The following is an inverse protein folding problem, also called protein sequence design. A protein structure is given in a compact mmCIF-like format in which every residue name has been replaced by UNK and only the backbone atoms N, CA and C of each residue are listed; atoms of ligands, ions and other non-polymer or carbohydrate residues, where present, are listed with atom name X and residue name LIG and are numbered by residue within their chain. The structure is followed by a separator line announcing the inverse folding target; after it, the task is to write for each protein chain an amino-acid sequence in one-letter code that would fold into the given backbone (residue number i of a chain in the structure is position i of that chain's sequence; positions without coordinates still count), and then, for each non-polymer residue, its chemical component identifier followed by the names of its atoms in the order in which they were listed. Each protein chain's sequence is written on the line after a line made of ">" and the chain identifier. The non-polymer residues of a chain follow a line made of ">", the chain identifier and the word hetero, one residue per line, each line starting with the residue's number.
data_IF_402846297382
#
_entry.id   IF_402846297382
#
_cell.length_a   1.000
_cell.length_b   1.000
_cell.length_c   1.000
_cell.angle_alpha   90.00
_cell.angle_beta   90.00
_cell.angle_gamma   90.00
#
_symmetry.space_group_name_H-M   'P 1'
#
loop_
_entity.id
_entity.type
_entity.pdbx_description
1 polymer ?
#
# COMPACT_ATOMS: atom_id res chain seq x y z
N UNK A 1 -14.17 -5.77 -25.32
CA UNK A 1 -14.19 -7.41 -24.30
C UNK A 1 -13.43 -8.47 -25.52
N UNK A 2 -12.27 -8.79 -25.28
CA UNK A 2 -11.58 -9.71 -25.94
C UNK A 2 -11.54 -11.08 -25.51
N UNK A 3 -12.17 -11.78 -25.74
CA UNK A 3 -12.39 -13.00 -25.27
C UNK A 3 -11.34 -13.98 -25.95
N UNK A 4 -10.80 -14.75 -24.55
CA UNK A 4 -9.80 -15.77 -24.74
C UNK A 4 -10.31 -17.16 -25.69
N UNK A 5 -9.94 -17.47 -26.74
CA UNK A 5 -10.27 -19.17 -26.77
C UNK A 5 -9.28 -20.06 -26.90
N UNK A 6 -9.82 -20.47 -25.90
CA UNK A 6 -9.15 -21.78 -25.61
C UNK A 6 -10.19 -23.27 -25.99
N UNK A 7 -9.72 -23.44 -27.31
CA UNK A 7 -10.70 -24.90 -28.07
C UNK A 7 -12.06 -25.01 -27.80
N UNK A 8 -12.66 -23.85 -28.65
CA UNK A 8 -14.43 -24.32 -28.74
C UNK A 8 -15.23 -23.91 -27.90
N UNK A 9 -14.73 -23.38 -26.35
CA UNK A 9 -16.20 -22.83 -25.73
C UNK A 9 -16.14 -20.95 -25.49
N UNK A 10 -16.87 -20.40 -25.43
CA UNK A 10 -16.71 -19.07 -25.16
C UNK A 10 -16.73 -19.02 -23.45
N UNK A 11 -15.36 -18.94 -23.15
CA UNK A 11 -15.56 -19.32 -21.28
C UNK A 11 -15.59 -17.10 -21.04
N UNK A 12 -16.78 -17.54 -20.14
CA UNK A 12 -17.53 -16.27 -19.46
C UNK A 12 -16.11 -15.36 -18.35
N UNK A 13 -15.05 -16.43 -18.06
CA UNK A 13 -14.20 -16.04 -17.13
C UNK A 13 -12.90 -16.30 -17.11
N UNK A 14 -12.01 -15.79 -16.93
CA UNK A 14 -10.43 -15.94 -16.99
C UNK A 14 -10.08 -17.76 -16.45
N UNK A 15 -9.40 -18.20 -17.30
CA UNK A 15 -8.61 -19.52 -16.87
C UNK A 15 -8.34 -19.85 -15.65
N UNK A 16 -7.49 -18.78 -14.53
CA UNK A 16 -7.62 -18.64 -13.53
C UNK A 16 -8.29 -18.38 -11.84
N UNK A 17 -9.62 -17.98 -12.89
CA UNK A 17 -10.56 -17.49 -11.96
C UNK A 17 -11.56 -18.72 -11.55
N UNK A 18 -11.58 -19.92 -12.39
CA UNK A 18 -11.81 -21.12 -12.26
C UNK A 18 -11.31 -21.92 -11.11
N UNK A 19 -11.80 -22.40 -10.54
CA UNK A 19 -11.78 -23.19 -9.29
C UNK A 19 -12.09 -24.86 -9.85
N UNK A 20 -10.95 -25.33 -9.43
CA UNK A 20 -10.65 -26.72 -9.59
C UNK A 20 -11.77 -27.51 -8.98
N UNK A 21 -13.08 -28.58 -10.09
CA UNK A 21 -13.42 -29.19 -9.42
C UNK A 21 -13.43 -30.63 -8.18
N UNK A 22 -12.13 -30.58 -8.42
CA UNK A 22 -11.04 -31.66 -7.71
C UNK A 22 -10.35 -30.74 -6.31
N UNK A 23 -10.20 -30.84 -5.45
CA UNK A 23 -8.99 -30.50 -3.92
C UNK A 23 -7.78 -31.21 -4.87
N UNK A 24 -7.39 -29.60 -4.62
CA UNK A 24 -6.16 -29.60 -5.24
C UNK A 24 -5.26 -29.01 -4.15
N UNK A 25 -3.70 -29.78 -4.23
CA UNK A 25 -2.96 -29.39 -2.91
C UNK A 25 -2.42 -28.12 -2.78
N UNK A 26 -1.66 -27.81 -1.73
CA UNK A 26 -0.75 -26.30 -1.49
C UNK A 26 -0.11 -26.00 -3.06
N UNK A 27 0.50 -26.97 -3.15
CA UNK A 27 1.75 -26.41 -4.20
C UNK A 27 1.35 -26.61 -5.60
N UNK A 28 0.19 -26.88 -5.66
CA UNK A 28 -0.66 -26.80 -7.29
C UNK A 28 -1.63 -25.55 -7.40
N UNK A 29 -1.89 -24.91 -6.50
CA UNK A 29 -2.43 -24.03 -6.28
C UNK A 29 -1.78 -22.70 -6.40
N UNK A 30 -0.23 -22.77 -6.17
CA UNK A 30 0.57 -21.83 -5.80
C UNK A 30 1.45 -22.17 -7.09
N UNK A 31 1.19 -22.39 -7.81
CA UNK A 31 1.55 -22.68 -9.32
C UNK A 31 0.58 -22.31 -10.38
N UNK A 32 -0.71 -21.81 -10.34
CA UNK A 32 -1.91 -21.51 -10.96
C UNK A 32 -2.00 -19.59 -11.10
N UNK A 33 -1.79 -19.40 -12.24
CA UNK A 33 -2.08 -18.15 -12.49
C UNK A 33 -3.25 -17.61 -13.45
N UNK A 34 -3.88 -16.77 -12.87
CA UNK A 34 -4.90 -15.49 -12.86
C UNK A 34 -4.47 -15.23 -14.53
N UNK A 35 -3.41 -14.51 -14.94
CA UNK A 35 -3.44 -13.67 -15.70
C UNK A 35 -1.74 -14.28 -16.24
N UNK A 36 -1.84 -14.57 -17.61
CA UNK A 36 -0.11 -14.97 -17.98
C UNK A 36 -0.17 -14.30 -19.53
N UNK A 37 -0.15 -12.72 -19.58
CA UNK A 37 -0.19 -12.19 -20.79
C UNK A 37 0.63 -11.08 -21.23
N UNK A 38 1.64 -10.45 -22.03
CA UNK A 38 1.93 -8.98 -22.21
C UNK A 38 0.44 -7.95 -21.96
N UNK A 39 1.01 -6.97 -21.27
CA UNK A 39 0.63 -5.67 -21.37
C UNK A 39 0.60 -4.78 -22.32
N UNK A 40 -0.46 -4.06 -22.76
CA UNK A 40 -0.30 -3.02 -23.36
C UNK A 40 0.90 -2.07 -23.54
N UNK A 41 1.73 -2.15 -22.46
CA UNK A 41 2.68 -1.18 -22.19
C UNK A 41 3.62 -2.37 -22.55
N UNK A 42 3.58 -3.35 -23.65
CA UNK A 42 4.77 -4.63 -23.50
C UNK A 42 5.07 -5.34 -22.46
N UNK A 43 5.21 -4.72 -21.24
CA UNK A 43 5.52 -5.70 -20.13
C UNK A 43 4.45 -7.08 -19.98
N UNK A 44 5.31 -8.32 -19.53
CA UNK A 44 4.61 -9.40 -19.51
C UNK A 44 4.31 -9.67 -17.81
N UNK A 45 2.81 -9.61 -17.64
CA UNK A 45 2.49 -9.60 -16.39
C UNK A 45 2.05 -11.49 -16.08
N UNK A 46 2.70 -11.69 -14.84
CA UNK A 46 2.03 -12.92 -13.99
C UNK A 46 1.35 -12.22 -12.67
N UNK A 47 0.44 -12.83 -13.02
CA UNK A 47 -0.85 -12.47 -11.41
C UNK A 47 -1.02 -13.88 -11.47
N UNK A 48 -0.78 -14.49 -9.79
CA UNK A 48 -1.27 -15.71 -9.20
C UNK A 48 -2.81 -15.45 -8.77
N UNK A 49 -3.49 -17.15 -8.96
CA UNK A 49 -4.75 -17.11 -8.64
C UNK A 49 -5.22 -17.00 -7.07
N UNK A 50 -4.13 -17.19 -6.63
CA UNK A 50 -4.12 -17.90 -5.01
C UNK A 50 -2.89 -17.29 -4.10
N UNK A 51 -2.93 -16.55 -3.27
CA UNK A 51 -2.25 -16.01 -2.38
C UNK A 51 -1.92 -16.86 -1.58
N UNK A 52 -0.98 -17.45 -0.87
CA UNK A 52 -0.05 -17.88 -0.15
C UNK A 52 0.32 -17.46 1.41
N UNK A 53 -0.80 -17.52 2.18
CA UNK A 53 -0.79 -16.73 3.32
C UNK A 53 -0.19 -17.79 4.54
N UNK A 54 1.24 -17.38 5.34
CA UNK A 54 1.01 -18.22 6.47
C UNK A 54 0.60 -17.81 7.62
N UNK A 55 0.54 -17.92 8.59
CA UNK A 55 -0.63 -17.19 9.72
C UNK A 55 0.42 -17.74 11.21
N UNK A 56 0.02 -16.83 11.88
CA UNK A 56 0.80 -16.57 13.19
C UNK A 56 0.84 -17.82 14.01
N UNK A 57 -0.15 -18.39 13.58
CA UNK A 57 -0.41 -19.90 14.88
C UNK A 57 0.31 -21.43 13.70
N UNK A 58 1.04 -21.13 12.28
CA UNK A 58 1.83 -21.81 11.89
C UNK A 58 0.91 -22.42 10.74
N UNK A 59 -0.18 -22.26 10.49
CA UNK A 59 -1.38 -22.74 9.35
C UNK A 59 -0.77 -21.91 8.15
N UNK A 60 -0.65 -22.58 7.17
CA UNK A 60 -0.68 -21.97 5.53
C UNK A 60 -1.69 -22.24 4.86
N UNK A 61 -2.47 -21.30 4.00
CA UNK A 61 -3.71 -21.43 3.56
C UNK A 61 -3.00 -20.74 2.16
N UNK A 62 -3.68 -21.42 0.89
CA UNK A 62 -3.99 -20.93 -0.62
C UNK A 62 -5.33 -20.26 -0.49
N UNK A 63 -4.93 -18.54 -0.52
CA UNK A 63 -6.40 -17.87 -0.16
C UNK A 63 -7.06 -17.49 -2.01
N UNK A 64 -8.12 -17.65 -2.29
CA UNK A 64 -7.97 -17.14 -3.63
C UNK A 64 -8.46 -15.44 -4.11
N UNK A 65 -7.99 -15.10 -5.11
CA UNK A 65 -7.93 -13.77 -4.45
C UNK A 65 -9.55 -12.63 -4.82
N UNK A 66 -10.47 -13.83 -5.68
CA UNK A 66 -11.60 -13.34 -5.75
C UNK A 66 -13.03 -13.81 -4.41
N UNK A 67 -12.59 -14.86 -4.28
CA UNK A 67 -13.62 -15.99 -2.85
C UNK A 67 -12.82 -15.49 -1.53
N UNK A 68 -11.82 -15.20 -1.61
CA UNK A 68 -11.51 -15.44 0.04
C UNK A 68 -11.26 -13.90 0.13
N UNK A 69 -11.64 -12.95 -0.50
CA UNK A 69 -11.22 -11.60 -0.33
C UNK A 69 -11.05 -10.80 1.17
N UNK A 70 -11.91 -11.31 1.82
CA UNK A 70 -11.78 -11.43 3.51
C UNK A 70 -11.29 -11.48 3.80
N UNK A 71 -11.13 -12.57 3.61
CA UNK A 71 -9.70 -13.46 4.76
C UNK A 71 -8.37 -12.84 4.25
N UNK A 72 -8.04 -12.81 3.14
CA UNK A 72 -7.00 -11.35 2.39
C UNK A 72 -7.41 -10.63 3.16
N UNK A 73 -8.35 -9.56 3.15
CA UNK A 73 -8.31 -8.40 3.86
C UNK A 73 -7.98 -8.14 5.60
N UNK A 74 -8.65 -9.57 5.54
CA UNK A 74 -8.15 -9.82 7.40
C UNK A 74 -6.93 -10.01 7.88
N UNK A 75 -6.19 -11.41 7.21
CA UNK A 75 -4.78 -11.17 6.81
C UNK A 75 -3.49 -10.17 7.15
N UNK A 76 -3.92 -9.28 5.75
CA UNK A 76 -3.07 -7.71 6.17
C UNK A 76 -3.93 -7.20 6.99
N UNK A 77 -4.91 -7.14 7.77
CA UNK A 77 -5.16 -6.47 8.49
C UNK A 77 -4.18 -6.53 9.69
N UNK A 78 -4.06 -8.27 9.80
CA UNK A 78 -3.21 -8.78 10.99
C UNK A 78 -2.06 -8.49 10.93
N UNK A 79 -1.17 -8.52 9.63
CA UNK A 79 -0.20 -8.34 9.34
C UNK A 79 0.31 -7.28 9.37
N UNK A 80 -0.53 -5.85 9.17
CA UNK A 80 -0.18 -4.48 9.17
C UNK A 80 -0.07 -4.06 10.56
N UNK A 81 -0.68 -4.61 11.70
CA UNK A 81 -0.79 -4.47 13.33
C UNK A 81 0.60 -5.14 13.41
N UNK A 82 1.15 -6.23 12.98
CA UNK A 82 2.80 -6.35 13.46
C UNK A 82 4.00 -5.70 12.67
N UNK A 83 3.80 -4.64 11.77
CA UNK A 83 4.35 -3.67 11.25
C UNK A 83 4.71 -2.69 12.05
N UNK A 84 5.57 -2.51 12.77
CA UNK A 84 5.61 -1.46 13.40
C UNK A 84 5.82 -0.17 12.37
N UNK A 85 4.43 0.43 12.81
CA UNK A 85 4.62 2.14 12.00
C UNK A 85 5.84 2.96 12.18
N UNK A 86 6.56 2.96 10.90
CA UNK A 86 7.48 3.84 10.93
C UNK A 86 7.28 5.13 11.84
N UNK A 87 7.65 5.57 12.63
CA UNK A 87 7.10 6.95 13.21
C UNK A 87 7.02 8.00 11.88
N UNK A 88 6.07 8.33 12.12
CA UNK A 88 5.84 9.74 11.29
C UNK A 88 5.96 10.51 12.03
N UNK A 89 7.48 11.30 12.65
CA UNK A 89 8.07 12.09 12.88
C UNK A 89 6.89 13.48 12.55
N UNK A 90 6.16 13.31 13.01
CA UNK A 90 5.06 14.98 12.59
C UNK A 90 6.32 15.67 13.84
N UNK A 91 7.12 16.86 12.88
CA UNK A 91 8.49 17.09 13.13
C UNK A 91 7.73 18.95 13.95
N UNK A 92 7.78 18.48 14.89
CA UNK A 92 7.60 19.81 15.60
C UNK A 92 8.41 20.72 14.87
N UNK A 93 7.47 21.87 14.68
CA UNK A 93 7.76 23.14 13.82
C UNK A 93 8.55 24.20 15.00
N UNK A 94 9.28 24.17 15.22
CA UNK A 94 9.98 25.12 16.48
C UNK A 94 9.78 26.29 15.78
N UNK A 95 8.64 26.85 15.96
CA UNK A 95 9.02 28.09 15.88
C UNK A 95 9.66 29.13 16.49
N UNK A 96 10.88 29.91 15.70
CA UNK A 96 11.71 30.35 16.32
C UNK A 96 11.22 31.80 17.10
N UNK A 97 9.80 32.17 16.14
CA UNK A 97 9.10 33.59 16.63
C UNK A 97 8.20 33.17 17.98
N UNK A 98 8.94 32.36 18.77
CA UNK A 98 9.04 32.68 20.24
C UNK A 98 8.72 33.95 21.03
N UNK A 99 8.64 33.95 22.56
CA UNK A 99 8.35 34.99 23.25
C UNK A 99 9.48 35.76 22.88
N UNK A 100 11.15 34.93 23.21
CA UNK A 100 12.43 35.82 23.19
C UNK A 100 12.66 36.27 21.70
N UNK A 101 12.07 35.59 20.71
CA UNK A 101 12.04 35.97 19.63
C UNK A 101 11.42 37.50 19.33
N UNK A 102 10.73 37.51 19.78
CA UNK A 102 9.30 38.61 19.51
C UNK A 102 10.46 39.67 20.53
N UNK A 103 11.03 39.88 21.58
CA UNK A 103 11.49 40.51 22.46
C UNK A 103 12.44 40.92 21.73
N UNK A 104 13.38 40.09 21.22
CA UNK A 104 14.77 40.68 20.58
C UNK A 104 14.12 41.58 19.22
N UNK A 105 13.42 41.11 18.31
CA UNK A 105 12.42 41.93 17.60
C UNK A 105 12.07 43.31 17.81
N UNK A 106 11.68 42.91 18.74
CA UNK A 106 10.36 44.85 19.44
C UNK A 106 12.06 45.69 20.39
N UNK A 107 13.24 45.24 20.69
CA UNK A 107 14.09 45.76 20.88
C UNK A 107 14.91 46.25 20.30
N UNK A 108 15.37 45.86 19.03
CA UNK A 108 15.85 46.35 17.39
C UNK A 108 14.85 47.54 16.96
N UNK A 109 13.41 47.39 16.67
CA UNK A 109 12.69 48.21 16.16
C UNK A 109 12.37 49.67 17.43
N UNK A 110 12.55 49.54 18.83
CA UNK A 110 12.78 50.41 19.58
C UNK A 110 14.24 51.42 19.21
N UNK A 111 15.10 50.56 19.39
CA UNK A 111 16.51 51.22 19.14
C UNK A 111 16.52 52.35 17.98
N UNK A 112 15.92 51.54 16.63
CA UNK A 112 15.84 52.09 15.62
C UNK A 112 14.82 53.43 15.22
N UNK A 113 13.88 53.20 15.96
CA UNK A 113 12.78 54.42 15.94
C UNK A 113 13.62 55.48 16.83
N UNK A 114 14.30 55.27 18.24
CA UNK A 114 15.19 56.49 18.78
C UNK A 114 16.46 57.08 17.95
N UNK A 115 16.53 55.86 17.37
CA UNK A 115 17.89 56.79 16.49
C UNK A 115 17.43 57.73 15.58
N UNK A 116 15.72 57.17 14.23
CA UNK A 116 15.56 58.27 14.00
C UNK A 116 14.66 59.32 14.39
N UNK A 117 14.17 59.31 15.88
CA UNK A 117 13.56 60.53 16.35
C UNK A 117 14.61 61.71 16.10
N UNK A 118 15.13 61.21 17.00
CA UNK A 118 16.79 62.19 17.84
C UNK A 118 17.68 62.17 16.54
N UNK A 119 17.63 62.26 15.32
CA UNK A 119 18.13 62.94 14.34
C UNK A 119 17.32 63.98 13.41
N UNK A 120 15.97 64.32 14.02
CA UNK A 120 14.95 65.69 14.24
C UNK A 120 15.18 66.36 15.54
#
# INVERSE_FOLDING_TARGET
>A
MTSYTVMGRNLTANPGDRIAKEPQTLEEKAKQLAVDAPDITGDYIQVPTYFIVKYPNGETKALHHVRDAQAISDAIRQMRFEEEEWPQASGEVRHWLNLPGLIIMSAFFLMTSIFLVGIF
#
